data_IF_088931686129
#
_entry.id   IF_088931686129
#
_cell.length_a   1.000
_cell.length_b   1.000
_cell.length_c   1.000
_cell.angle_alpha   90.00
_cell.angle_beta   90.00
_cell.angle_gamma   90.00
#
_symmetry.space_group_name_H-M   'P 1'
#
loop_
_entity.id
_entity.type
_entity.pdbx_description
1 polymer ?
#
# COMPACT_ATOMS: atom_id res chain seq x y z
N UNK A 1 -54.32 14.94 -3.65
CA UNK A 1 -53.50 15.51 -3.68
C UNK A 1 -51.87 14.53 -3.29
N UNK A 2 -51.17 14.17 -4.00
CA UNK A 2 -49.85 14.84 -4.72
C UNK A 2 -48.92 14.79 -3.57
N UNK A 3 -47.91 13.35 -3.56
CA UNK A 3 -46.37 13.41 -3.60
C UNK A 3 -45.83 13.23 -2.47
N UNK A 4 -45.06 12.51 -2.23
CA UNK A 4 -43.33 11.86 -1.50
C UNK A 4 -42.79 12.77 -0.68
N UNK A 5 -41.60 12.02 0.45
CA UNK A 5 -40.53 11.70 -0.12
C UNK A 5 -40.15 10.68 1.18
N UNK A 6 -39.35 9.67 1.06
CA UNK A 6 -39.15 8.70 1.73
C UNK A 6 -37.61 9.36 1.87
N UNK A 7 -37.07 8.83 3.51
CA UNK A 7 -35.58 9.64 4.15
C UNK A 7 -35.65 8.60 5.24
N UNK A 8 -34.79 7.52 4.15
CA UNK A 8 -34.44 6.67 5.63
C UNK A 8 -33.33 7.30 6.48
N UNK A 9 -32.96 6.56 7.67
CA UNK A 9 -31.61 6.98 8.58
C UNK A 9 -31.14 5.93 9.29
N UNK A 10 -30.22 5.03 8.91
CA UNK A 10 -29.94 4.03 9.61
C UNK A 10 -29.66 4.11 11.12
N UNK A 11 -29.85 3.50 12.05
CA UNK A 11 -28.88 3.25 12.83
C UNK A 11 -28.84 1.66 13.44
N UNK A 12 -27.96 1.25 13.27
CA UNK A 12 -27.96 -0.28 14.01
C UNK A 12 -26.51 -0.64 14.62
N UNK A 13 -26.27 -0.30 15.87
CA UNK A 13 -25.52 -0.69 16.95
C UNK A 13 -25.32 -2.17 16.46
N UNK A 14 -23.87 -2.24 16.42
CA UNK A 14 -23.74 -3.78 16.82
C UNK A 14 -22.36 -3.83 18.10
N UNK A 15 -23.11 -3.60 18.89
CA UNK A 15 -22.42 -4.10 20.53
C UNK A 15 -21.54 -5.47 20.21
N UNK A 16 -20.47 -5.39 20.62
CA UNK A 16 -19.27 -6.61 20.46
C UNK A 16 -19.61 -7.89 21.21
N UNK A 17 -19.80 -8.79 21.04
CA UNK A 17 -19.84 -9.87 21.27
C UNK A 17 -18.52 -10.81 21.49
N UNK A 18 -18.02 -10.49 22.63
CA UNK A 18 -16.24 -11.32 22.87
C UNK A 18 -16.73 -12.33 23.87
N UNK A 19 -16.54 -13.40 23.48
CA UNK A 19 -16.48 -14.84 24.21
C UNK A 19 -17.14 -15.48 22.87
N UNK A 20 -15.89 -16.94 22.34
CA UNK A 20 -15.43 -17.83 22.26
C UNK A 20 -14.24 -18.18 21.36
N UNK A 21 -13.01 -17.85 21.86
CA UNK A 21 -12.26 -18.08 21.43
C UNK A 21 -11.24 -19.44 22.35
N UNK A 22 -12.28 -20.57 22.39
CA UNK A 22 -11.49 -21.84 23.50
C UNK A 22 -12.34 -22.75 22.69
N UNK A 23 -12.48 -23.05 22.03
CA UNK A 23 -12.83 -24.82 20.92
C UNK A 23 -12.97 -24.22 19.72
N UNK A 24 -11.63 -24.38 18.99
CA UNK A 24 -11.53 -25.28 17.72
C UNK A 24 -9.96 -25.86 17.65
N UNK A 25 -9.27 -26.43 17.90
CA UNK A 25 -8.26 -27.42 17.68
C UNK A 25 -8.68 -28.66 17.02
N UNK A 26 -9.11 -28.04 15.78
CA UNK A 26 -9.43 -28.87 14.76
C UNK A 26 -9.73 -28.40 13.34
N UNK A 27 -9.13 -27.58 13.00
CA UNK A 27 -9.64 -26.97 11.31
C UNK A 27 -8.05 -27.09 10.79
N UNK A 28 -8.12 -28.67 9.59
CA UNK A 28 -6.98 -28.54 8.91
C UNK A 28 -6.36 -27.59 8.07
N UNK A 29 -5.07 -27.67 7.63
CA UNK A 29 -4.60 -27.59 6.64
C UNK A 29 -4.89 -27.09 5.32
N UNK A 30 -5.75 -25.80 5.32
CA UNK A 30 -6.34 -24.46 4.93
C UNK A 30 -5.31 -23.55 5.01
N UNK A 31 -4.31 -23.31 4.65
CA UNK A 31 -3.45 -21.89 4.61
C UNK A 31 -4.23 -21.14 3.48
N UNK A 32 -4.75 -20.38 3.86
CA UNK A 32 -5.22 -19.32 2.39
C UNK A 32 -4.42 -19.03 1.83
N UNK A 33 -4.49 -19.23 0.80
CA UNK A 33 -3.71 -19.14 -0.66
C UNK A 33 -3.73 -17.58 -0.27
N UNK A 34 -2.36 -16.74 -0.58
CA UNK A 34 -1.98 -15.07 -0.35
C UNK A 34 -2.18 -14.40 -1.31
N UNK A 35 -3.52 -14.12 -1.67
CA UNK A 35 -4.02 -13.24 -2.42
C UNK A 35 -2.91 -12.07 -2.98
N UNK A 36 -3.14 -12.41 -4.31
CA UNK A 36 -2.03 -12.10 -5.38
C UNK A 36 -2.62 -11.04 -6.35
N UNK A 37 -2.58 -9.71 -6.48
CA UNK A 37 -3.18 -8.85 -7.49
C UNK A 37 -2.31 -9.21 -8.72
N UNK A 38 -3.40 -8.97 -9.71
CA UNK A 38 -3.10 -8.70 -10.80
C UNK A 38 -2.38 -7.72 -11.56
N UNK A 39 -2.16 -7.54 -12.35
CA UNK A 39 -1.79 -6.58 -13.18
C UNK A 39 -2.64 -5.28 -12.94
N UNK A 40 -3.79 -6.09 -13.62
CA UNK A 40 -4.79 -5.20 -13.85
C UNK A 40 -5.73 -4.43 -12.08
N UNK A 41 -5.53 -5.20 -11.25
CA UNK A 41 -5.80 -4.67 -10.03
C UNK A 41 -4.95 -4.23 -8.99
N UNK A 42 -3.64 -4.13 -9.52
CA UNK A 42 -2.23 -2.72 -9.26
C UNK A 42 -3.22 -1.37 -9.63
N UNK A 43 -3.18 -1.50 -10.50
CA UNK A 43 -3.64 0.22 -11.83
C UNK A 43 -5.04 0.28 -10.65
N UNK A 44 -5.86 -0.47 -10.74
CA UNK A 44 -7.33 0.08 -10.22
C UNK A 44 -6.70 0.16 -8.46
N UNK A 45 -6.33 -0.93 -7.96
CA UNK A 45 -5.60 -0.15 -6.67
C UNK A 45 -4.54 1.57 -6.14
N UNK A 46 -4.39 1.55 -7.50
CA UNK A 46 -3.49 2.72 -7.56
C UNK A 46 -4.11 3.92 -7.72
N UNK A 47 -4.95 4.00 -8.82
CA UNK A 47 -6.05 4.83 -8.99
C UNK A 47 -6.73 5.15 -8.13
N UNK A 48 -7.62 3.98 -7.44
CA UNK A 48 -8.60 4.30 -5.89
C UNK A 48 -7.83 5.30 -5.07
N UNK A 49 -6.25 4.63 -4.46
CA UNK A 49 -5.64 5.29 -4.17
C UNK A 49 -5.33 6.93 -4.02
N UNK A 50 -5.02 7.46 -5.20
CA UNK A 50 -5.05 8.70 -6.44
C UNK A 50 -6.13 9.65 -5.84
N UNK A 51 -7.24 8.93 -6.19
CA UNK A 51 -8.74 9.62 -6.17
C UNK A 51 -8.73 9.56 -4.42
N UNK A 52 -8.32 8.98 -3.70
CA UNK A 52 -8.76 8.95 -2.10
C UNK A 52 -7.78 10.17 -1.24
N UNK A 53 -6.41 9.95 -1.67
CA UNK A 53 -6.01 11.16 -1.61
C UNK A 53 -6.04 12.67 -2.07
N UNK A 54 -6.43 12.75 -3.48
CA UNK A 54 -7.06 14.19 -3.63
C UNK A 54 -8.51 14.26 -2.63
N UNK A 55 -9.04 13.24 -2.53
CA UNK A 55 -10.62 13.79 -1.92
C UNK A 55 -9.82 13.97 -1.03
N UNK A 56 -9.22 13.60 0.03
CA UNK A 56 -8.95 13.79 1.55
C UNK A 56 -8.24 15.10 1.89
N UNK A 57 -7.74 15.36 0.85
CA UNK A 57 -6.81 16.71 0.65
C UNK A 57 -7.75 17.97 0.67
N UNK A 58 -8.69 17.52 -0.17
CA UNK A 58 -9.97 18.71 0.07
C UNK A 58 -9.49 19.78 -1.14
N UNK A 59 -8.80 19.71 -2.01
CA UNK A 59 -7.84 20.80 -3.11
C UNK A 59 -8.95 22.18 -2.92
N UNK A 60 -8.51 23.13 -3.15
CA UNK A 60 -9.03 24.67 -3.56
C UNK A 60 -9.39 24.31 -5.40
N UNK A 61 -9.86 24.78 -6.04
CA UNK A 61 -9.87 25.15 -7.37
C UNK A 61 -8.56 25.75 -8.18
N UNK A 62 -8.20 26.36 -7.16
CA UNK A 62 -6.88 26.75 -7.81
C UNK A 62 -5.70 25.68 -7.36
N UNK A 63 -6.07 24.60 -6.20
CA UNK A 63 -4.94 23.82 -6.14
C UNK A 63 -5.21 23.06 -7.16
N UNK A 64 -6.44 22.52 -7.61
CA UNK A 64 -6.68 21.34 -8.48
C UNK A 64 -5.69 21.29 -9.85
N UNK A 65 -5.37 22.77 -10.31
CA UNK A 65 -4.65 23.03 -11.42
C UNK A 65 -3.42 22.18 -11.41
N UNK A 66 -2.35 22.33 -10.22
CA UNK A 66 -1.36 21.12 -9.64
C UNK A 66 -1.80 19.94 -9.73
N UNK A 67 -2.89 19.11 -9.09
CA UNK A 67 -2.95 17.97 -9.09
C UNK A 67 -2.39 17.05 -10.34
N UNK A 68 -3.24 17.27 -11.78
CA UNK A 68 -2.42 16.28 -12.90
C UNK A 68 -1.25 15.84 -12.79
N UNK A 69 -0.12 16.80 -12.80
CA UNK A 69 1.17 16.93 -12.75
C UNK A 69 1.61 15.83 -11.81
N UNK A 70 0.98 15.79 -10.32
CA UNK A 70 1.26 15.16 -9.64
C UNK A 70 0.48 13.56 -9.38
N UNK A 71 -0.41 13.45 -9.77
CA UNK A 71 -1.15 12.42 -10.24
C UNK A 71 -0.37 11.38 -11.79
N UNK A 72 -0.28 12.31 -13.03
CA UNK A 72 0.62 11.25 -13.43
C UNK A 72 2.11 10.63 -13.22
N UNK A 73 2.97 11.58 -12.20
CA UNK A 73 4.57 10.87 -12.02
C UNK A 73 3.98 9.56 -11.13
N UNK A 74 2.74 10.29 -9.88
CA UNK A 74 2.64 8.71 -9.65
C UNK A 74 2.27 7.41 -10.07
N UNK A 75 0.89 7.61 -11.05
CA UNK A 75 0.95 6.48 -11.90
C UNK A 75 2.18 5.92 -12.21
N UNK A 76 3.11 6.84 -13.01
CA UNK A 76 4.46 6.44 -13.53
C UNK A 76 5.38 5.57 -13.06
N UNK A 77 5.65 6.15 -11.66
CA UNK A 77 6.79 5.63 -10.47
C UNK A 77 5.40 4.40 -10.05
N UNK A 78 4.28 4.10 -9.99
CA UNK A 78 3.74 2.99 -9.57
C UNK A 78 3.84 1.76 -10.41
N UNK A 79 4.58 2.44 -12.17
CA UNK A 79 4.09 1.54 -12.73
C UNK A 79 5.49 0.87 -12.92
N UNK A 80 6.93 1.93 -12.93
CA UNK A 80 8.25 1.82 -12.76
C UNK A 80 8.44 0.49 -11.32
N UNK A 81 7.83 0.37 -10.61
CA UNK A 81 7.91 -0.27 -9.30
C UNK A 81 7.00 -1.47 -9.44
N UNK A 82 6.27 -1.25 -10.48
CA UNK A 82 4.99 -2.80 -10.79
C UNK A 82 6.69 -3.80 -11.69
N UNK A 83 7.08 -3.19 -13.16
CA UNK A 83 7.90 -3.20 -13.73
C UNK A 83 8.96 -3.82 -13.33
N UNK A 84 9.71 -3.23 -12.24
CA UNK A 84 10.52 -3.77 -11.32
C UNK A 84 10.56 -4.88 -10.50
N UNK A 85 9.20 -5.43 -9.90
CA UNK A 85 8.80 -6.05 -9.15
C UNK A 85 8.82 -7.73 -9.80
N UNK A 86 7.64 -7.49 -11.12
CA UNK A 86 7.52 -8.40 -12.01
C UNK A 86 8.66 -9.06 -12.42
N UNK A 87 9.81 -7.73 -12.54
CA UNK A 87 11.35 -8.29 -13.14
C UNK A 87 11.98 -9.20 -12.26
N UNK A 88 12.06 -9.17 -10.86
CA UNK A 88 12.17 -9.60 -9.83
C UNK A 88 11.59 -10.66 -9.39
N UNK A 89 10.26 -11.20 -9.50
CA UNK A 89 9.78 -12.22 -9.56
C UNK A 89 10.01 -13.47 -10.71
N UNK A 90 10.20 -13.16 -11.90
CA UNK A 90 10.39 -13.88 -12.77
C UNK A 90 12.00 -14.45 -12.73
N UNK A 91 12.72 -13.79 -12.05
CA UNK A 91 14.41 -13.78 -12.02
C UNK A 91 14.48 -15.06 -10.88
N UNK A 92 13.47 -14.36 -9.57
CA UNK A 92 13.54 -15.48 -8.23
C UNK A 92 13.06 -16.90 -9.00
N UNK A 93 12.04 -17.15 -9.76
CA UNK A 93 11.35 -17.92 -10.41
C UNK A 93 12.47 -18.90 -11.17
N UNK A 94 12.90 -18.06 -12.08
CA UNK A 94 14.02 -18.94 -12.72
C UNK A 94 15.20 -19.14 -11.82
N UNK A 95 15.33 -18.85 -10.62
CA UNK A 95 16.70 -19.30 -9.81
C UNK A 95 16.13 -20.11 -9.13
N UNK A 96 14.77 -20.51 -8.52
CA UNK A 96 14.20 -21.53 -8.19
C UNK A 96 14.17 -22.89 -8.95
N UNK A 97 13.97 -22.66 -10.08
CA UNK A 97 13.70 -23.84 -11.44
C UNK A 97 15.57 -24.64 -11.39
N UNK A 98 16.37 -23.60 -11.51
CA UNK A 98 17.86 -24.06 -11.59
C UNK A 98 18.02 -24.34 -10.28
N UNK A 99 17.36 -24.61 -9.05
CA UNK A 99 17.69 -24.71 -7.96
C UNK A 99 19.40 -24.23 -7.22
N UNK A 100 19.52 -22.47 -7.74
CA UNK A 100 20.73 -21.91 -7.57
C UNK A 100 19.97 -20.63 -6.82
N UNK A 101 20.55 -20.57 -5.29
CA UNK A 101 20.79 -19.72 -4.27
C UNK A 101 21.28 -18.76 -4.95
N UNK A 102 21.41 -17.45 -4.85
CA UNK A 102 21.78 -15.81 -5.22
C UNK A 102 23.31 -16.33 -4.12
N UNK A 103 23.80 -15.43 -4.74
CA UNK A 103 25.27 -15.21 -3.99
C UNK A 103 25.19 -14.05 -3.20
N UNK A 104 25.11 -14.21 -1.81
CA UNK A 104 24.91 -12.78 -0.69
C UNK A 104 25.63 -11.68 -1.31
N UNK A 105 26.90 -11.43 -2.23
CA UNK A 105 27.48 -10.42 -2.76
C UNK A 105 26.15 -10.06 -4.20
N UNK A 106 25.40 -10.53 -4.86
CA UNK A 106 25.23 -10.56 -5.89
C UNK A 106 23.54 -10.14 -5.37
N UNK A 107 22.66 -10.87 -3.82
CA UNK A 107 22.11 -10.00 -3.48
C UNK A 107 22.20 -8.93 -2.63
N UNK A 108 23.11 -8.04 -2.36
CA UNK A 108 23.64 -7.22 -1.62
C UNK A 108 23.30 -6.21 -2.96
N UNK A 109 24.58 -6.82 -3.72
CA UNK A 109 24.26 -4.80 -5.28
C UNK A 109 22.71 -4.80 -5.77
N UNK A 110 22.04 -6.11 -5.76
CA UNK A 110 20.81 -6.19 -6.08
C UNK A 110 20.02 -5.14 -5.19
N UNK A 111 19.93 -5.44 -3.94
CA UNK A 111 19.01 -4.45 -2.87
C UNK A 111 19.46 -2.94 -2.89
N UNK A 112 20.98 -2.77 -3.08
CA UNK A 112 21.09 -1.38 -3.42
C UNK A 112 20.88 -0.59 -4.35
N UNK A 113 20.79 -1.57 -5.78
CA UNK A 113 19.93 -0.77 -6.57
C UNK A 113 18.43 -0.81 -6.89
N UNK A 114 17.82 -1.44 -6.14
CA UNK A 114 16.46 -1.23 -5.37
C UNK A 114 16.79 0.25 -4.41
N UNK A 115 17.58 0.50 -4.29
CA UNK A 115 17.80 1.65 -2.80
C UNK A 115 17.40 2.67 -3.60
N UNK A 116 18.07 2.92 -5.06
CA UNK A 116 18.68 3.36 -5.45
C UNK A 116 17.27 4.17 -6.86
N UNK A 117 17.04 3.01 -7.01
CA UNK A 117 15.77 3.45 -7.61
C UNK A 117 14.46 3.58 -7.06
N UNK A 118 14.72 3.19 -5.59
CA UNK A 118 13.44 4.01 -4.88
C UNK A 118 14.29 5.53 -4.54
N UNK A 119 14.96 5.76 -4.55
CA UNK A 119 15.17 7.41 -4.31
C UNK A 119 15.19 7.89 -5.56
N UNK A 120 14.98 7.68 -6.31
CA UNK A 120 14.67 8.32 -7.45
C UNK A 120 13.64 8.57 -7.55
N UNK A 121 12.70 7.67 -7.39
CA UNK A 121 11.30 7.57 -7.60
C UNK A 121 11.00 8.81 -6.81
N UNK A 122 11.43 8.83 -5.31
CA UNK A 122 10.71 9.68 -4.76
C UNK A 122 11.33 11.21 -4.54
N UNK A 123 12.61 11.31 -5.08
CA UNK A 123 13.01 13.11 -5.87
C UNK A 123 12.04 13.17 -6.95
N UNK A 124 11.55 12.64 -7.71
CA UNK A 124 10.63 12.60 -9.15
C UNK A 124 8.97 13.07 -8.33
N UNK A 125 9.03 12.06 -7.14
CA UNK A 125 7.64 12.27 -6.83
C UNK A 125 7.44 14.02 -5.77
N UNK A 126 8.99 14.12 -5.45
CA UNK A 126 8.84 15.87 -4.48
C UNK A 126 8.80 16.56 -5.36
N UNK A 127 9.50 16.33 -6.80
CA UNK A 127 9.65 17.52 -7.53
C UNK A 127 8.61 17.87 -8.31
N UNK A 128 7.65 17.12 -8.60
CA UNK A 128 6.00 17.18 -9.03
C UNK A 128 4.96 18.00 -8.11
N UNK A 129 5.62 17.24 -6.46
CA UNK A 129 4.33 17.65 -5.25
C UNK A 129 4.88 18.93 -5.02
N UNK A 130 6.06 19.22 -5.18
CA UNK A 130 6.68 21.03 -4.44
C UNK A 130 5.65 21.84 -4.81
N UNK A 131 4.97 22.45 -6.29
CA UNK A 131 4.12 23.18 -6.20
C UNK A 131 2.88 22.90 -5.71
N UNK A 132 2.40 21.84 -5.51
CA UNK A 132 1.31 22.02 -5.01
C UNK A 132 1.17 22.05 -3.23
N UNK A 133 2.40 21.30 -3.04
CA UNK A 133 2.61 21.58 -1.35
C UNK A 133 2.99 22.54 -0.69
N UNK A 134 3.58 23.97 -1.57
CA UNK A 134 3.62 24.86 -1.43
C UNK A 134 2.18 25.80 -1.42
N UNK A 135 1.03 25.57 -1.90
CA UNK A 135 0.18 25.66 -1.58
C UNK A 135 -0.96 25.32 -0.59
N UNK A 136 -0.65 24.28 0.05
CA UNK A 136 -1.44 23.76 0.70
C UNK A 136 -1.22 24.56 2.51
N UNK A 137 -2.15 24.47 2.98
CA UNK A 137 -2.79 24.77 4.28
C UNK A 137 -2.22 24.24 5.03
N UNK A 138 -1.92 24.38 6.56
CA UNK A 138 -1.62 23.25 7.60
C UNK A 138 -2.89 22.74 7.49
N UNK A 139 -3.88 22.11 7.95
CA UNK A 139 -4.52 21.32 8.00
C UNK A 139 -4.79 20.11 6.59
N UNK A 140 -4.49 20.71 5.44
CA UNK A 140 -3.92 19.85 4.06
C UNK A 140 -3.04 19.09 4.30
N UNK A 141 -1.76 19.93 4.90
CA UNK A 141 -0.39 19.29 5.33
C UNK A 141 -0.45 18.16 6.26
N UNK A 142 -1.19 18.16 7.59
CA UNK A 142 -1.73 17.36 8.68
C UNK A 142 -2.38 16.25 7.91
N UNK A 143 -3.66 16.63 7.01
CA UNK A 143 -3.95 15.34 6.52
C UNK A 143 -3.31 14.53 5.78
N UNK A 144 -2.17 15.53 4.83
CA UNK A 144 -1.32 14.71 3.63
C UNK A 144 -0.38 14.02 4.31
N UNK A 145 -0.08 14.26 5.86
CA UNK A 145 0.90 13.69 6.58
C UNK A 145 0.10 12.37 7.41
N UNK A 146 -0.93 12.02 7.55
CA UNK A 146 -1.71 11.28 8.34
C UNK A 146 -1.63 10.04 6.97
N UNK A 147 -2.25 10.67 6.15
CA UNK A 147 -1.95 9.73 4.76
C UNK A 147 -0.96 8.65 4.49
N UNK A 148 0.04 9.81 4.49
CA UNK A 148 1.30 9.28 4.11
C UNK A 148 1.77 7.90 4.98
N UNK A 149 1.56 8.52 6.03
CA UNK A 149 2.34 7.67 7.64
C UNK A 149 1.20 6.16 7.75
N UNK A 150 -0.06 6.24 7.40
CA UNK A 150 -0.85 5.32 7.23
C UNK A 150 -0.60 4.41 5.74
N UNK A 151 0.29 4.69 4.87
CA UNK A 151 0.25 4.24 3.70
C UNK A 151 1.59 3.34 3.97
N UNK A 152 2.73 4.14 4.96
CA UNK A 152 3.88 3.57 4.96
C UNK A 152 3.79 2.39 6.05
N UNK A 153 2.46 2.20 7.36
CA UNK A 153 2.48 1.51 8.35
C UNK A 153 2.26 0.19 7.81
N UNK A 154 2.00 -0.04 6.35
CA UNK A 154 2.33 -1.30 5.89
C UNK A 154 3.51 -1.29 5.49
N UNK A 155 4.76 -1.33 5.63
CA UNK A 155 6.01 -1.40 5.70
C UNK A 155 6.80 -1.91 7.14
N UNK A 156 6.17 -1.60 8.16
CA UNK A 156 7.09 -1.95 9.50
C UNK A 156 6.84 -3.27 9.95
N UNK A 157 7.96 -4.03 9.50
CA UNK A 157 7.48 -5.35 9.86
C UNK A 157 6.83 -6.18 11.08
N UNK A 158 5.78 -7.01 11.11
CA UNK A 158 5.48 -7.53 11.95
C UNK A 158 6.20 -8.30 12.68
N UNK A 159 7.36 -7.70 13.58
CA UNK A 159 8.17 -8.55 14.38
C UNK A 159 7.32 -9.39 15.32
N UNK A 160 6.39 -10.50 15.15
CA UNK A 160 5.57 -11.24 15.58
C UNK A 160 6.60 -11.82 16.92
N UNK A 161 6.78 -12.18 18.27
CA UNK A 161 7.63 -12.65 18.90
C UNK A 161 8.03 -14.10 18.63
N UNK A 162 9.50 -14.02 18.58
CA UNK A 162 9.94 -15.62 18.42
C UNK A 162 9.67 -16.25 19.78
N UNK A 163 8.57 -16.87 19.09
CA UNK A 163 8.04 -18.24 20.07
C UNK A 163 9.44 -19.07 20.57
N UNK A 164 9.95 -19.26 21.59
CA UNK A 164 10.42 -20.29 22.34
C UNK A 164 10.39 -21.61 21.93
N UNK A 165 11.15 -22.00 21.24
CA UNK A 165 11.86 -22.91 21.00
C UNK A 165 11.79 -24.35 21.98
N UNK A 166 11.25 -25.58 21.84
CA UNK A 166 11.37 -26.81 23.29
C UNK A 166 12.48 -26.69 23.52
N UNK A 167 12.62 -26.56 25.16
CA UNK A 167 13.58 -26.64 26.07
C UNK A 167 13.44 -28.43 26.33
N UNK A 168 14.07 -28.93 25.71
CA UNK A 168 14.40 -30.51 26.10
C UNK A 168 15.26 -30.51 27.42
N UNK A 169 15.05 -31.18 29.02
CA UNK A 169 15.49 -31.57 29.46
C UNK A 169 15.83 -32.68 28.85
#
# INVERSE_FOLDING_TARGET
MKRAVIAATAAALIAGSAATYAANSNAGADRTARWQPTAEDRVILTDARLAALKTALKLTPDQEKLWPSVEATLKDVSKDRAARRDQARTAREAARQANTAPDPIARMRAMATRMDASAADLRKIADAADPLYKTLDDAQKHRLNVLIRQNFHGMGGHHGPRGEGPRRG
#
